data_IF_165049412572
#
_entry.id   IF_165049412572
#
_cell.length_a   1.000
_cell.length_b   1.000
_cell.length_c   1.000
_cell.angle_alpha   90.00
_cell.angle_beta   90.00
_cell.angle_gamma   90.00
#
_symmetry.space_group_name_H-M   'P 1'
#
loop_
_entity.id
_entity.type
_entity.pdbx_description
1 polymer ?
#
# COMPACT_ATOMS: atom_id res chain seq x y z
N UNK A 1 1.02 -7.89 -2.95
CA UNK A 1 1.09 -7.46 -1.21
C UNK A 1 -0.23 -6.95 -1.53
N UNK A 2 -0.72 -6.80 0.25
CA UNK A 2 -1.77 -6.57 0.12
C UNK A 2 -1.84 -4.60 0.62
N UNK A 3 -2.67 -3.72 0.76
CA UNK A 3 -3.00 -2.63 0.57
C UNK A 3 -2.62 -2.17 2.19
N UNK A 4 -3.06 -2.82 3.09
CA UNK A 4 -3.42 -2.83 4.52
C UNK A 4 -1.55 -2.89 5.03
N UNK A 5 -0.64 -3.66 4.59
CA UNK A 5 0.08 -4.35 4.92
C UNK A 5 1.29 -2.64 4.38
N UNK A 6 1.02 -2.73 3.11
CA UNK A 6 1.65 -1.23 2.33
C UNK A 6 1.18 0.08 3.32
N UNK A 7 0.24 0.59 4.01
CA UNK A 7 0.29 1.35 4.31
C UNK A 7 0.31 1.58 5.90
N UNK A 8 0.89 0.03 5.98
CA UNK A 8 1.31 0.39 8.16
C UNK A 8 2.76 -0.13 7.32
N UNK A 9 3.64 -0.20 6.45
CA UNK A 9 4.99 0.45 6.14
C UNK A 9 5.05 1.45 5.83
N UNK A 10 4.09 2.08 4.81
CA UNK A 10 3.93 4.04 4.81
C UNK A 10 4.04 4.44 5.91
N UNK A 11 3.49 4.13 6.99
CA UNK A 11 2.82 4.60 8.93
C UNK A 11 4.31 4.51 9.41
N UNK A 12 4.42 3.36 9.52
CA UNK A 12 6.17 3.36 10.01
C UNK A 12 7.13 4.11 9.67
N UNK A 13 7.24 4.08 8.01
CA UNK A 13 8.46 5.01 7.47
C UNK A 13 7.67 7.06 7.57
N UNK A 14 6.85 7.02 7.96
CA UNK A 14 6.00 8.76 8.50
C UNK A 14 5.92 9.01 7.23
N UNK A 15 4.95 8.16 6.62
CA UNK A 15 4.53 8.84 5.31
C UNK A 15 3.07 9.51 5.55
N UNK A 16 2.80 10.19 5.08
CA UNK A 16 1.34 11.00 5.02
C UNK A 16 0.00 10.05 4.40
N UNK A 17 0.61 9.78 2.92
CA UNK A 17 -0.97 9.53 2.04
C UNK A 17 -0.65 8.08 1.58
N UNK A 18 -1.34 7.60 1.11
CA UNK A 18 -1.68 5.84 0.21
C UNK A 18 -0.40 6.46 -1.10
N UNK A 19 -1.03 7.04 -1.76
CA UNK A 19 0.60 7.00 -2.49
C UNK A 19 2.19 7.20 -2.43
N UNK A 20 2.48 8.29 -1.22
CA UNK A 20 3.93 7.75 -1.35
C UNK A 20 4.23 6.52 -0.19
N UNK A 21 3.22 5.55 0.81
CA UNK A 21 3.38 4.43 0.60
C UNK A 21 3.38 3.66 -0.63
N UNK A 22 2.98 3.58 -1.81
CA UNK A 22 2.71 2.99 -2.92
C UNK A 22 4.15 3.12 -3.66
N UNK A 23 4.16 4.19 -3.78
CA UNK A 23 5.44 4.90 -4.19
C UNK A 23 6.90 4.29 -3.29
N UNK A 24 7.18 4.17 -2.11
CA UNK A 24 7.97 3.96 -0.99
C UNK A 24 8.20 1.89 -1.60
N UNK A 25 6.76 1.15 -1.66
CA UNK A 25 7.39 -0.28 -2.07
C UNK A 25 7.73 -0.30 -3.71
N UNK A 26 7.30 0.54 -4.53
CA UNK A 26 7.70 0.68 -6.04
C UNK A 26 9.28 0.97 -6.09
N UNK A 27 10.15 2.02 -5.22
CA UNK A 27 10.75 2.11 -5.16
C UNK A 27 11.80 1.39 -4.39
N UNK A 28 11.43 0.60 -3.29
CA UNK A 28 12.63 -0.27 -2.28
C UNK A 28 11.69 -1.23 -2.48
N UNK A 29 11.02 -1.82 -2.99
CA UNK A 29 10.31 -3.30 -3.05
C UNK A 29 11.26 -3.88 -3.47
N UNK A 30 12.46 -4.22 -4.20
CA UNK A 30 13.40 -5.18 -4.55
C UNK A 30 13.86 -5.47 -3.21
N UNK A 31 13.72 -4.62 -1.96
CA UNK A 31 14.20 -4.80 -1.06
C UNK A 31 13.62 -6.02 -0.18
N UNK A 32 12.15 -5.55 -0.12
CA UNK A 32 11.11 -6.91 -0.10
C UNK A 32 11.05 -8.23 -0.74
N UNK A 33 10.98 -8.30 -2.01
CA UNK A 33 10.81 -9.12 -3.16
C UNK A 33 11.66 -9.71 -4.42
N UNK A 34 11.76 -10.74 -4.30
CA UNK A 34 12.88 -10.77 -6.05
C UNK A 34 11.59 -9.83 -6.85
N UNK A 35 12.78 -9.84 -8.00
CA UNK A 35 12.48 -9.27 -9.25
C UNK A 35 11.43 -10.06 -9.80
N UNK A 36 11.33 -11.00 -9.82
CA UNK A 36 10.23 -11.94 -10.85
C UNK A 36 8.80 -11.72 -9.64
N UNK A 37 9.01 -11.39 -8.29
CA UNK A 37 7.90 -11.53 -7.86
C UNK A 37 7.20 -9.91 -7.51
N UNK A 38 8.01 -9.12 -7.53
CA UNK A 38 7.52 -7.63 -7.86
C UNK A 38 5.99 -7.57 -8.55
N UNK A 39 6.56 -7.98 -9.59
CA UNK A 39 5.12 -7.37 -10.85
C UNK A 39 4.16 -8.32 -9.68
N UNK A 40 4.08 -8.92 -9.60
CA UNK A 40 2.57 -9.80 -8.90
C UNK A 40 2.44 -9.17 -7.50
N UNK A 41 3.12 -8.33 -6.76
CA UNK A 41 2.70 -8.10 -5.59
C UNK A 41 2.47 -6.69 -5.46
N UNK A 42 2.92 -5.99 -6.80
CA UNK A 42 2.16 -4.95 -7.10
C UNK A 42 0.86 -4.52 -8.20
N UNK A 43 0.98 -5.96 -8.69
CA UNK A 43 -0.81 -6.28 -8.86
C UNK A 43 -1.43 -6.26 -7.99
N UNK A 44 -1.38 -7.60 -7.35
CA UNK A 44 -2.32 -7.60 -6.54
C UNK A 44 -2.52 -6.33 -5.62
N UNK A 45 -1.39 -5.34 -5.36
CA UNK A 45 -1.70 -4.04 -4.32
C UNK A 45 -2.47 -3.29 -5.15
N UNK A 46 -2.52 -3.24 -6.80
CA UNK A 46 -3.30 -2.17 -7.10
C UNK A 46 -4.59 -2.49 -7.41
N UNK A 47 -5.24 -3.80 -8.00
CA UNK A 47 -5.94 -4.36 -7.66
C UNK A 47 -6.97 -3.97 -6.31
N UNK A 48 -6.73 -4.66 -5.08
CA UNK A 48 -7.35 -4.03 -4.25
C UNK A 48 -7.06 -2.57 -3.91
N UNK A 49 -6.30 -1.63 -4.16
CA UNK A 49 -6.66 -0.02 -3.77
C UNK A 49 -7.79 -0.01 -4.82
N UNK A 50 -7.76 -0.35 -6.33
CA UNK A 50 -8.65 -0.09 -7.17
C UNK A 50 -10.40 -0.53 -6.77
N UNK A 51 -9.97 -1.29 -6.10
CA UNK A 51 -11.78 -2.19 -5.87
C UNK A 51 -12.08 -1.44 -4.74
N UNK A 52 -11.07 -0.70 -3.81
CA UNK A 52 -11.80 0.06 -2.66
C UNK A 52 -12.03 1.38 -3.06
N UNK A 53 -11.32 1.56 -4.44
CA UNK A 53 -11.63 2.90 -4.29
C UNK A 53 -11.52 4.35 -3.33
N UNK A 54 -10.12 3.92 -3.08
CA UNK A 54 -9.68 5.06 -1.97
C UNK A 54 -8.73 6.18 -3.38
N UNK A 55 -8.77 7.57 -2.57
CA UNK A 55 -7.58 8.28 -3.46
C UNK A 55 -6.37 7.83 -2.69
N UNK A 56 -6.01 8.21 -4.03
CA UNK A 56 -4.12 8.32 -3.67
C UNK A 56 -3.52 9.56 -3.09
N UNK A 57 -4.49 10.44 -2.29
CA UNK A 57 -4.24 11.62 -1.87
C UNK A 57 -4.79 11.31 -0.41
N UNK A 58 -5.61 10.11 0.10
CA UNK A 58 -5.85 9.96 1.39
C UNK A 58 -5.06 9.51 2.07
N UNK A 59 -5.08 10.26 3.92
CA UNK A 59 -4.17 10.58 4.53
C UNK A 59 -4.78 8.56 4.93
N UNK A 60 -3.01 7.65 5.28
CA UNK A 60 -3.12 6.64 5.69
C UNK A 60 -3.76 6.05 6.67
N UNK A 61 -3.63 6.80 8.27
CA UNK A 61 -4.68 7.05 9.11
C UNK A 61 -6.02 6.55 9.15
N UNK A 62 -6.62 7.18 7.82
CA UNK A 62 -8.17 7.39 8.14
C UNK A 62 -8.33 5.49 6.99
N UNK A 63 -7.64 5.60 5.89
CA UNK A 63 -7.72 4.02 5.44
C UNK A 63 -7.70 2.97 6.45
N UNK A 64 -6.22 2.77 7.13
CA UNK A 64 -6.22 1.87 8.23
C UNK A 64 -7.46 1.71 8.77
N UNK A 65 -7.66 2.98 9.10
CA UNK A 65 -9.35 2.38 10.37
C UNK A 65 -10.33 1.67 9.60
N UNK A 66 -10.67 2.56 8.39
CA UNK A 66 -11.80 1.63 7.11
C UNK A 66 -11.39 -0.01 6.88
N UNK A 67 -10.28 0.15 6.87
CA UNK A 67 -9.54 -1.20 6.50
C UNK A 67 -9.66 -2.45 7.62
N UNK A 68 -9.53 -1.47 9.15
CA UNK A 68 -9.59 -2.62 10.50
C UNK A 68 -11.48 -2.83 10.77
N UNK A 69 -12.21 -1.60 10.07
CA UNK A 69 -13.81 -1.85 10.30
C UNK A 69 -14.54 -2.87 10.00
N UNK A 70 -13.61 -3.53 8.28
CA UNK A 70 -14.51 -4.53 7.56
C UNK A 70 -13.78 -5.48 7.68
N UNK A 71 -13.67 -6.09 9.11
CA UNK A 71 -13.39 -7.51 9.48
C UNK A 71 -14.58 -7.75 10.57
#
# INVERSE_FOLDING_TARGET
MKLKDTLEVGQDCGLGTVREAIDNIEIHGLSLFSYEEMAKELGELYEEWTELNISDTSEIDEVLKILRDKK
#
